data_IF_377227415652
#
_entry.id   IF_377227415652
#
_cell.length_a   1.000
_cell.length_b   1.000
_cell.length_c   1.000
_cell.angle_alpha   90.00
_cell.angle_beta   90.00
_cell.angle_gamma   90.00
#
_symmetry.space_group_name_H-M   'P 1'
#
loop_
_entity.id
_entity.type
_entity.pdbx_description
1 polymer ?
#
# COMPACT_ATOMS: atom_id res chain seq x y z
N UNK A 1 8.24 15.19 -13.98
CA UNK A 1 8.36 14.16 -13.37
C UNK A 1 7.84 13.06 -13.64
N UNK A 2 8.19 11.77 -14.11
CA UNK A 2 7.48 10.83 -14.80
C UNK A 2 6.92 9.90 -14.01
N UNK A 3 5.40 10.38 -14.09
CA UNK A 3 4.31 9.85 -12.88
C UNK A 3 4.49 8.38 -12.85
N UNK A 4 4.94 7.58 -14.07
CA UNK A 4 5.27 6.05 -14.67
C UNK A 4 6.05 5.42 -13.55
N UNK A 5 6.97 6.31 -13.08
CA UNK A 5 8.22 5.51 -11.96
C UNK A 5 7.46 5.69 -10.66
N UNK A 6 6.54 6.59 -10.46
CA UNK A 6 6.20 6.22 -9.14
C UNK A 6 4.93 5.05 -8.28
N UNK A 7 4.79 4.63 -9.52
CA UNK A 7 3.64 3.75 -9.37
C UNK A 7 4.61 2.09 -9.50
N UNK A 8 6.11 1.68 -10.10
CA UNK A 8 6.86 0.61 -9.80
C UNK A 8 7.19 0.76 -8.14
N UNK A 9 6.27 -0.41 -7.87
CA UNK A 9 6.86 -1.46 -6.72
C UNK A 9 6.09 -1.37 -5.22
N UNK A 10 5.59 -0.33 -5.11
CA UNK A 10 4.57 -0.42 -3.87
C UNK A 10 3.45 -0.26 -4.38
N UNK A 11 2.39 -0.80 -3.02
CA UNK A 11 0.96 -0.47 -3.54
C UNK A 11 0.57 0.93 -2.80
N UNK A 12 -0.40 1.35 -3.88
CA UNK A 12 -0.63 2.97 -3.80
C UNK A 12 -2.35 3.14 -3.21
N UNK A 13 -1.74 3.82 -2.14
CA UNK A 13 -3.31 4.33 -1.87
C UNK A 13 -3.84 5.56 -2.30
N UNK A 14 -4.31 5.64 -2.89
CA UNK A 14 -5.09 7.13 -3.15
C UNK A 14 -6.48 7.28 -2.62
N UNK A 15 -6.54 8.81 -1.60
CA UNK A 15 -7.14 9.24 -0.18
C UNK A 15 -7.63 10.40 -0.60
N UNK A 16 -8.86 10.86 -0.29
CA UNK A 16 -9.59 12.30 -0.03
C UNK A 16 -8.95 12.62 1.33
N UNK A 17 -8.03 14.17 0.55
CA UNK A 17 -7.83 14.80 2.06
C UNK A 17 -8.83 15.03 2.57
N UNK A 18 -10.31 15.70 2.17
CA UNK A 18 -11.62 16.81 2.88
C UNK A 18 -12.42 15.56 3.53
N UNK A 19 -11.87 14.13 3.66
CA UNK A 19 -12.72 12.56 3.83
C UNK A 19 -12.01 12.50 5.17
N UNK A 20 -12.44 12.59 6.50
CA UNK A 20 -12.33 12.68 7.58
C UNK A 20 -11.70 11.32 8.11
N UNK A 21 -12.74 9.96 7.58
CA UNK A 21 -12.51 8.74 7.79
C UNK A 21 -10.91 8.21 6.98
N UNK A 22 -11.10 8.61 5.36
CA UNK A 22 -9.75 8.22 4.44
C UNK A 22 -8.70 9.10 5.13
N UNK A 23 -8.74 10.00 5.52
CA UNK A 23 -7.57 10.89 6.40
C UNK A 23 -7.13 9.92 7.16
N UNK A 24 -7.92 9.52 8.26
CA UNK A 24 -7.61 8.52 9.38
C UNK A 24 -6.75 7.51 8.64
N UNK A 25 -7.76 6.93 7.85
CA UNK A 25 -6.69 5.29 7.46
C UNK A 25 -5.82 5.95 6.39
N UNK A 26 -5.48 6.85 6.38
CA UNK A 26 -4.22 7.03 5.17
C UNK A 26 -3.12 7.35 6.32
N UNK A 27 -3.33 7.97 7.13
CA UNK A 27 -2.26 8.23 8.40
C UNK A 27 -2.19 6.98 9.41
N UNK A 28 -3.13 6.14 9.36
CA UNK A 28 -2.70 4.78 10.29
C UNK A 28 -2.06 3.75 9.08
N UNK A 29 -2.52 4.13 7.73
CA UNK A 29 -0.79 3.12 6.71
C UNK A 29 0.46 3.93 6.78
N UNK A 30 0.52 5.06 7.20
CA UNK A 30 1.88 5.71 7.33
C UNK A 30 2.46 4.97 9.15
N UNK A 31 1.86 4.47 9.50
CA UNK A 31 2.18 4.41 10.84
C UNK A 31 2.48 2.51 11.32
N UNK A 32 1.80 1.85 10.42
CA UNK A 32 1.15 0.45 10.07
C UNK A 32 2.33 -0.19 9.25
N UNK A 33 2.22 0.47 7.59
CA UNK A 33 2.99 -0.05 6.72
C UNK A 33 4.48 -0.11 6.22
N UNK A 34 5.13 0.73 7.55
CA UNK A 34 6.63 0.95 7.51
C UNK A 34 7.24 1.38 6.46
N UNK A 35 6.03 2.83 5.51
CA UNK A 35 6.47 2.77 4.21
C UNK A 35 6.47 1.75 2.80
N UNK A 36 5.51 0.75 3.48
CA UNK A 36 5.62 -0.38 2.15
C UNK A 36 4.43 0.00 1.63
N UNK A 37 3.01 1.08 2.17
CA UNK A 37 2.37 1.57 0.85
C UNK A 37 2.90 3.19 0.52
N UNK A 38 2.84 3.55 -0.23
CA UNK A 38 2.74 4.84 -1.01
C UNK A 38 1.32 5.41 -0.97
N UNK A 39 1.46 6.90 -0.47
CA UNK A 39 -0.44 7.45 -0.23
C UNK A 39 0.08 8.61 -1.17
N UNK A 40 -1.08 8.89 -1.71
CA UNK A 40 -1.40 9.46 -3.13
C UNK A 40 -2.99 10.47 -3.35
N UNK A 41 -2.37 11.75 -2.35
CA UNK A 41 -3.55 12.22 -2.64
C UNK A 41 -4.46 12.66 -4.02
N UNK A 42 -5.84 12.03 -3.88
CA UNK A 42 -7.12 12.37 -5.56
C UNK A 42 -6.38 13.84 -5.92
N UNK A 43 -6.15 14.54 -5.47
CA UNK A 43 -6.43 16.26 -5.59
C UNK A 43 -5.08 16.46 -6.73
N UNK A 44 -4.01 15.56 -5.98
CA UNK A 44 -2.93 15.26 -7.00
C UNK A 44 -3.17 14.80 -8.85
N UNK A 45 -1.66 15.87 -9.35
CA UNK A 45 -1.46 15.28 -11.00
C UNK A 45 -1.80 13.65 -10.83
N UNK A 46 -1.02 13.23 -10.35
CA UNK A 46 -0.52 11.86 -10.37
C UNK A 46 -1.94 10.78 -10.00
N UNK A 47 -2.94 11.22 -9.69
CA UNK A 47 -4.58 10.44 -9.39
C UNK A 47 -5.03 11.04 -10.83
N UNK A 48 -5.15 12.02 -11.18
CA UNK A 48 -5.86 12.40 -12.42
C UNK A 48 -5.19 11.44 -13.52
N UNK A 49 -4.07 11.43 -14.14
CA UNK A 49 -3.21 10.52 -14.55
C UNK A 49 -3.53 8.99 -14.56
N UNK A 50 -4.01 8.47 -13.39
CA UNK A 50 -4.28 7.53 -13.15
C UNK A 50 -5.67 7.28 -13.22
N UNK A 51 -6.60 8.13 -12.86
CA UNK A 51 -8.04 7.91 -13.39
C UNK A 51 -8.06 7.99 -14.95
N UNK A 52 -7.36 8.21 -15.40
CA UNK A 52 -7.43 8.37 -17.10
C UNK A 52 -7.15 7.29 -17.69
N UNK A 53 -6.81 6.14 -16.88
CA UNK A 53 -6.44 4.51 -17.19
C UNK A 53 -7.62 4.03 -16.19
N UNK A 54 -7.90 4.57 -15.24
CA UNK A 54 -9.40 3.85 -14.36
C UNK A 54 -10.17 4.87 -14.35
N UNK A 55 -11.27 4.95 -15.15
CA UNK A 55 -11.94 5.62 -14.91
C UNK A 55 -12.94 6.17 -13.79
N UNK A 56 -13.44 4.19 -13.39
CA UNK A 56 -13.88 4.15 -12.66
C UNK A 56 -13.51 4.28 -10.99
N UNK A 57 -12.66 4.54 -11.01
CA UNK A 57 -11.91 5.19 -9.58
C UNK A 57 -11.96 6.51 -8.91
N UNK A 58 -12.88 6.83 -9.97
CA UNK A 58 -12.67 8.55 -10.05
C UNK A 58 -13.17 8.97 -8.86
N UNK A 59 -12.32 10.10 -7.71
CA UNK A 59 -13.09 10.52 -6.80
C UNK A 59 -13.09 9.73 -5.50
N UNK A 60 -12.84 8.25 -5.67
CA UNK A 60 -12.76 7.42 -4.90
C UNK A 60 -11.75 7.09 -3.82
N UNK A 61 -11.76 6.42 -2.49
CA UNK A 61 -10.82 5.44 -1.92
C UNK A 61 -10.29 4.58 -2.85
N UNK A 62 -8.74 4.05 -3.25
CA UNK A 62 -8.77 3.15 -3.80
C UNK A 62 -7.39 3.15 -3.18
N UNK A 63 -7.19 1.60 -3.50
CA UNK A 63 -5.46 0.97 -3.35
C UNK A 63 -5.52 0.05 -4.59
N UNK A 64 -4.68 0.11 -5.16
CA UNK A 64 -3.60 0.06 -6.73
C UNK A 64 -2.92 -1.28 -5.89
N UNK A 65 -2.47 -2.35 -6.57
CA UNK A 65 -1.03 -3.25 -5.87
C UNK A 65 -0.80 -3.56 -7.57
N UNK A 66 0.30 -3.11 -7.75
CA UNK A 66 1.07 -3.65 -9.24
C UNK A 66 1.65 -5.11 -9.32
N UNK A 67 1.84 -4.95 -7.69
CA UNK A 67 2.96 -6.53 -7.81
C UNK A 67 2.23 -7.97 -8.17
N UNK A 68 0.66 -7.71 -8.03
CA UNK A 68 0.07 -9.14 -8.66
C UNK A 68 0.17 -9.00 -9.44
N UNK A 69 0.05 -10.33 -10.29
CA UNK A 69 -0.09 -10.48 -11.36
C UNK A 69 -0.97 -9.52 -12.38
N UNK A 70 -2.52 -9.48 -12.58
CA UNK A 70 -3.20 -8.58 -12.97
C UNK A 70 -3.19 -7.00 -12.90
N UNK A 71 -2.32 -6.62 -11.26
CA UNK A 71 -2.86 -5.39 -10.89
C UNK A 71 -4.15 -5.34 -10.26
N UNK A 72 -3.96 -5.55 -8.59
CA UNK A 72 -5.34 -5.54 -7.94
C UNK A 72 -5.93 -4.00 -7.80
N UNK A 73 -6.54 -3.89 -8.12
CA UNK A 73 -7.30 -2.61 -7.82
C UNK A 73 -8.98 -2.83 -6.87
N UNK A 74 -8.77 -2.07 -5.99
CA UNK A 74 -9.62 -1.93 -4.83
C UNK A 74 -10.23 -0.54 -4.54
N UNK A 75 -11.63 -0.25 -4.89
CA UNK A 75 -12.03 0.91 -4.71
C UNK A 75 -13.29 0.88 -3.50
N UNK A 76 -13.55 2.08 -3.22
CA UNK A 76 -14.71 2.24 -2.03
C UNK A 76 -14.17 1.51 -0.54
N UNK A 77 -15.47 1.37 -0.49
CA UNK A 77 -15.41 0.44 1.17
C UNK A 77 -14.69 -0.99 1.36
N UNK A 78 -14.18 -1.62 0.31
CA UNK A 78 -13.12 -2.70 0.18
C UNK A 78 -12.07 -2.07 0.53
N UNK A 79 -11.43 -1.08 0.10
CA UNK A 79 -10.29 -0.28 0.67
C UNK A 79 -10.23 -0.36 2.22
N UNK A 80 -11.42 -0.77 2.75
CA UNK A 80 -11.43 -0.54 4.43
C UNK A 80 -10.74 -1.88 4.98
N UNK A 81 -10.76 -2.93 4.47
CA UNK A 81 -10.60 -4.15 4.54
C UNK A 81 -9.51 -4.63 3.67
N UNK A 82 -9.10 -4.41 2.43
CA UNK A 82 -8.11 -4.66 1.60
C UNK A 82 -6.42 -3.69 2.61
N UNK A 83 -7.06 -3.23 3.16
CA UNK A 83 -5.65 -2.08 3.23
C UNK A 83 -4.94 -2.72 4.74
N UNK A 84 -5.91 -2.94 6.27
CA UNK A 84 -5.75 -3.61 7.12
C UNK A 84 -4.50 -4.74 7.09
N UNK A 85 -5.52 -5.76 5.79
CA UNK A 85 -4.92 -7.08 5.07
C UNK A 85 -3.80 -7.23 4.79
N UNK A 86 -3.07 -6.12 4.13
CA UNK A 86 -2.52 -5.90 3.60
C UNK A 86 -1.34 -5.72 4.77
N UNK A 87 -1.09 -5.01 5.51
CA UNK A 87 -0.71 -4.15 6.74
C UNK A 87 -0.23 -5.54 7.36
N UNK A 88 -0.86 -6.45 7.22
CA UNK A 88 -1.11 -7.58 8.19
C UNK A 88 -0.27 -8.56 7.57
N UNK A 89 -0.31 -8.59 6.45
CA UNK A 89 0.95 -9.78 5.18
C UNK A 89 1.65 -9.01 5.67
N UNK A 90 2.11 -7.82 5.39
CA UNK A 90 4.12 -7.35 5.51
C UNK A 90 3.79 -7.54 6.80
N UNK A 91 3.27 -7.04 7.87
CA UNK A 91 3.85 -7.43 9.29
C UNK A 91 4.50 -8.87 9.65
N UNK A 92 3.53 -9.92 8.65
CA UNK A 92 4.00 -11.52 9.03
C UNK A 92 5.12 -11.86 8.26
N UNK A 93 4.96 -11.02 7.03
CA UNK A 93 6.37 -11.28 6.52
C UNK A 93 8.10 -10.57 6.41
N UNK A 94 8.10 -9.46 7.16
CA UNK A 94 9.15 -9.45 8.15
C UNK A 94 8.80 -9.80 9.27
N UNK A 95 8.25 -10.60 10.29
CA UNK A 95 8.51 -11.31 11.27
C UNK A 95 8.94 -12.55 10.96
N UNK A 96 8.57 -13.14 10.43
CA UNK A 96 9.18 -14.56 9.42
C UNK A 96 10.87 -14.49 9.27
N UNK A 97 11.15 -13.13 8.52
CA UNK A 97 12.11 -13.22 7.92
C UNK A 97 12.93 -12.61 9.32
N UNK A 98 12.81 -12.16 10.58
CA UNK A 98 13.79 -11.89 11.74
C UNK A 98 13.88 -12.92 11.89
N UNK A 99 12.67 -13.71 12.01
CA UNK A 99 12.78 -15.42 12.70
C UNK A 99 13.50 -15.95 12.25
N UNK A 100 13.80 -16.17 10.88
CA UNK A 100 14.66 -16.54 10.05
C UNK A 100 16.50 -16.92 10.28
N UNK A 101 16.19 -15.09 10.32
CA UNK A 101 17.69 -14.30 10.57
C UNK A 101 18.22 -14.70 12.22
N UNK A 102 17.55 -14.74 12.87
CA UNK A 102 17.47 -15.16 14.33
C UNK A 102 18.11 -17.18 14.54
N UNK A 103 17.34 -17.29 13.33
CA UNK A 103 17.53 -19.18 13.58
C UNK A 103 19.18 -19.57 12.85
N UNK A 104 19.15 -18.74 11.79
CA UNK A 104 20.78 -18.63 11.18
C UNK A 104 22.07 -18.17 12.00
N UNK A 105 21.44 -17.18 13.06
CA UNK A 105 22.21 -16.54 13.49
C UNK A 105 22.97 -17.51 14.82
N UNK A 106 21.42 -18.61 15.24
CA UNK A 106 22.16 -19.53 16.65
C UNK A 106 22.57 -20.63 15.99
N UNK A 107 22.52 -20.95 14.73
CA UNK A 107 23.04 -22.21 14.04
C UNK A 107 24.47 -22.23 13.97
N UNK A 108 24.75 -20.73 13.46
CA UNK A 108 26.10 -20.07 13.01
C UNK A 108 26.94 -20.41 14.31
N UNK A 109 26.44 -19.82 15.26
CA UNK A 109 27.18 -19.80 17.03
C UNK A 109 26.87 -20.84 18.30
N UNK A 110 26.83 -22.39 17.27
CA UNK A 110 26.94 -23.34 17.81
C UNK A 110 27.61 -24.04 17.57
N UNK A 111 28.39 -23.88 16.83
CA UNK A 111 29.74 -24.62 15.75
C UNK A 111 30.61 -23.87 15.98
#
# INVERSE_FOLDING_TARGET
>A
MDTSQLIQGKPLLFYAGRCGKCRILSQLVVWSSFQAIERIPIESQAAEEFYQKHPEARGQLVLFHQAFRDGKLSIGNWVYFAVPWLILKTWLAVSLFRLKILADYLQKNNH
#
